data_IF_733101967398
#
_entry.id   IF_733101967398
#
_cell.length_a   1.000
_cell.length_b   1.000
_cell.length_c   1.000
_cell.angle_alpha   90.00
_cell.angle_beta   90.00
_cell.angle_gamma   90.00
#
_symmetry.space_group_name_H-M   'P 1'
#
loop_
_entity.id
_entity.type
_entity.pdbx_description
1 polymer ?
#
# COMPACT_ATOMS: atom_id res chain seq x y z
N UNK A 1 11.58 19.02 -2.92
CA UNK A 1 10.47 18.49 -3.71
C UNK A 1 10.98 18.87 -4.96
N UNK A 2 11.10 18.19 -6.33
CA UNK A 2 11.40 19.21 -7.54
C UNK A 2 10.05 20.32 -7.74
N UNK A 3 10.12 20.81 -8.91
CA UNK A 3 9.73 21.74 -9.67
C UNK A 3 8.79 21.29 -10.91
N UNK A 4 7.82 21.54 -11.09
CA UNK A 4 7.20 21.30 -12.62
C UNK A 4 7.98 21.86 -13.29
N UNK A 5 8.68 22.83 -13.22
CA UNK A 5 9.54 23.50 -14.39
C UNK A 5 10.91 22.95 -14.20
N UNK A 6 11.42 22.22 -13.44
CA UNK A 6 12.63 21.34 -13.72
C UNK A 6 12.73 20.13 -14.20
N UNK A 7 11.31 19.57 -14.32
CA UNK A 7 11.20 17.89 -14.64
C UNK A 7 10.46 18.19 -15.91
N UNK A 8 10.02 19.07 -16.68
CA UNK A 8 10.13 19.86 -17.62
C UNK A 8 11.25 19.78 -17.89
N UNK A 9 12.08 20.44 -17.98
CA UNK A 9 13.02 21.37 -18.68
C UNK A 9 14.51 19.54 -18.67
N UNK A 10 14.21 18.99 -17.85
CA UNK A 10 15.02 18.08 -17.97
C UNK A 10 14.85 16.70 -18.75
N UNK A 11 13.36 16.29 -19.25
CA UNK A 11 12.12 15.73 -19.59
C UNK A 11 11.67 16.13 -20.08
N UNK A 12 11.87 16.81 -21.40
CA UNK A 12 10.99 17.37 -22.14
C UNK A 12 10.24 16.59 -23.40
N UNK A 13 10.26 15.36 -23.45
CA UNK A 13 9.88 14.47 -24.36
C UNK A 13 9.67 12.96 -23.93
N UNK A 14 10.58 13.26 -22.88
CA UNK A 14 10.15 11.52 -21.91
C UNK A 14 9.04 11.46 -20.84
N UNK A 15 8.19 11.09 -20.71
CA UNK A 15 6.62 11.12 -19.95
C UNK A 15 7.43 11.00 -18.85
N UNK A 16 7.50 11.77 -17.30
CA UNK A 16 7.65 11.52 -16.06
C UNK A 16 6.46 11.28 -15.58
N UNK A 17 6.40 10.54 -14.46
CA UNK A 17 5.80 10.69 -13.04
C UNK A 17 6.55 10.81 -11.74
N UNK A 18 6.39 11.60 -11.06
CA UNK A 18 6.93 11.52 -9.49
C UNK A 18 6.03 11.17 -8.56
N UNK A 19 5.83 10.09 -7.99
CA UNK A 19 4.86 10.03 -6.78
C UNK A 19 5.48 10.05 -5.44
N UNK A 20 5.00 10.96 -4.56
CA UNK A 20 5.39 11.68 -3.58
C UNK A 20 4.37 11.16 -2.56
N UNK A 21 4.68 10.73 -1.94
CA UNK A 21 4.16 10.20 -0.48
C UNK A 21 2.86 9.50 -0.27
N UNK A 22 2.20 9.24 -1.61
CA UNK A 22 0.77 9.04 -2.08
C UNK A 22 -0.40 10.10 -1.48
N UNK A 23 0.10 11.09 -1.55
CA UNK A 23 -0.18 12.32 -1.66
C UNK A 23 -0.91 13.29 -2.70
N UNK A 24 0.23 13.21 -3.59
CA UNK A 24 0.62 14.18 -4.76
C UNK A 24 1.20 13.52 -5.61
N UNK A 25 1.32 13.62 -7.17
CA UNK A 25 2.08 13.08 -8.03
C UNK A 25 2.10 14.34 -8.99
N UNK A 26 3.71 14.74 -9.64
CA UNK A 26 4.33 15.37 -10.56
C UNK A 26 3.95 15.01 -11.31
N UNK A 27 3.74 15.42 -12.31
CA UNK A 27 3.79 14.95 -14.25
C UNK A 27 4.06 16.36 -15.35
N UNK A 28 5.11 15.88 -16.11
CA UNK A 28 5.66 16.82 -16.93
C UNK A 28 4.59 16.81 -18.22
N UNK A 29 5.20 17.63 -18.31
CA UNK A 29 3.72 18.04 -20.16
C UNK A 29 3.56 16.65 -21.56
N UNK A 30 4.58 16.01 -21.32
CA UNK A 30 5.02 14.44 -22.49
C UNK A 30 3.83 13.87 -21.39
N UNK A 31 4.24 13.61 -20.09
CA UNK A 31 3.17 12.89 -19.33
C UNK A 31 1.69 12.84 -19.79
N UNK A 32 1.28 14.50 -19.49
CA UNK A 32 -0.38 14.70 -19.30
C UNK A 32 -0.42 14.50 -20.86
N UNK A 33 0.62 14.44 -22.07
CA UNK A 33 0.17 14.35 -23.45
C UNK A 33 -0.71 12.59 -23.43
N UNK A 34 0.41 11.90 -23.11
CA UNK A 34 0.28 10.83 -22.86
C UNK A 34 -0.88 10.18 -22.08
N UNK A 35 -1.24 11.04 -20.79
CA UNK A 35 -2.42 9.65 -19.72
C UNK A 35 -3.38 10.80 -20.47
N UNK A 36 -3.39 11.53 -21.57
CA UNK A 36 -4.60 12.44 -21.98
C UNK A 36 -5.47 13.74 -21.32
N UNK A 37 -4.89 13.94 -20.02
CA UNK A 37 -5.35 15.04 -19.04
C UNK A 37 -5.25 16.43 -19.75
N UNK A 38 -6.67 16.96 -20.03
CA UNK A 38 -7.04 18.24 -20.80
C UNK A 38 -7.27 19.15 -19.54
N UNK A 39 -7.70 20.44 -20.34
CA UNK A 39 -9.08 21.64 -19.27
C UNK A 39 -9.92 21.22 -19.21
N UNK A 40 -10.67 20.19 -19.73
CA UNK A 40 -11.87 19.58 -19.57
C UNK A 40 -12.16 18.10 -19.10
N UNK A 41 -11.29 17.58 -18.84
CA UNK A 41 -10.91 16.22 -17.55
C UNK A 41 -11.41 16.85 -16.48
N UNK A 42 -12.66 16.11 -16.31
CA UNK A 42 -12.80 16.73 -14.44
C UNK A 42 -12.19 16.22 -13.88
N UNK A 43 -12.07 16.65 -12.56
CA UNK A 43 -11.45 16.09 -11.31
C UNK A 43 -12.34 14.96 -11.05
N UNK A 44 -11.70 13.60 -10.69
CA UNK A 44 -12.23 12.37 -10.43
C UNK A 44 -13.08 12.36 -8.78
N UNK A 45 -13.57 11.69 -8.28
CA UNK A 45 -13.90 11.80 -6.98
C UNK A 45 -12.63 11.25 -6.24
N UNK A 46 -12.49 12.51 -5.06
CA UNK A 46 -11.68 12.10 -4.15
C UNK A 46 -9.99 12.28 -4.64
N UNK A 47 -10.15 13.15 -5.51
CA UNK A 47 -8.83 13.49 -6.12
C UNK A 47 -9.00 15.57 -6.68
N UNK A 48 -7.78 15.90 -7.13
CA UNK A 48 -7.51 17.19 -7.89
C UNK A 48 -7.15 16.83 -8.97
N UNK A 49 -6.77 17.47 -10.22
CA UNK A 49 -5.63 17.83 -11.31
C UNK A 49 -6.03 19.72 -11.25
N UNK A 50 -4.80 19.91 -10.91
CA UNK A 50 -4.34 21.14 -10.03
C UNK A 50 -4.39 21.78 -11.68
N UNK A 51 -4.92 22.94 -12.18
CA UNK A 51 -4.71 23.79 -13.00
C UNK A 51 -4.39 25.16 -13.15
N UNK A 52 -3.97 25.80 -14.44
CA UNK A 52 -3.07 27.22 -14.29
C UNK A 52 -4.52 28.31 -14.20
N UNK A 53 -4.18 29.26 -14.02
CA UNK A 53 -4.79 30.48 -14.37
C UNK A 53 -5.92 30.50 -15.79
N UNK A 54 -5.50 29.73 -16.91
CA UNK A 54 -6.14 29.44 -17.74
C UNK A 54 -7.02 28.40 -18.11
N UNK A 55 -6.83 27.36 -16.81
CA UNK A 55 -7.54 26.05 -16.86
C UNK A 55 -6.63 25.10 -17.01
N UNK A 56 -5.43 25.03 -17.56
CA UNK A 56 -4.66 24.39 -18.54
C UNK A 56 -4.01 23.39 -17.22
N UNK A 57 -4.31 22.01 -17.14
CA UNK A 57 -3.60 20.79 -16.13
C UNK A 57 -2.45 21.29 -15.76
N UNK A 58 -1.49 21.23 -14.93
CA UNK A 58 -0.10 22.40 -14.25
C UNK A 58 0.95 21.19 -14.55
N UNK A 59 0.07 19.68 -14.66
CA UNK A 59 1.17 18.86 -14.03
C UNK A 59 1.12 17.89 -12.77
N UNK A 60 0.53 18.76 -11.41
CA UNK A 60 0.51 18.31 -10.18
C UNK A 60 -1.16 17.80 -10.20
N UNK A 61 -1.03 16.23 -9.51
CA UNK A 61 -2.18 15.67 -8.94
C UNK A 61 -2.35 16.17 -7.62
N UNK A 62 -3.28 15.97 -6.99
CA UNK A 62 -3.33 16.07 -4.99
C UNK A 62 -4.53 15.01 -5.06
N UNK A 63 -4.12 14.16 -4.03
CA UNK A 63 -5.18 12.85 -3.80
C UNK A 63 -5.64 13.11 -2.41
N UNK A 64 -7.25 13.42 -2.46
CA UNK A 64 -8.08 13.63 -1.05
C UNK A 64 -8.88 12.81 -1.16
N UNK A 65 -9.29 11.88 -0.34
CA UNK A 65 -8.48 11.92 1.22
C UNK A 65 -7.19 10.15 0.62
N UNK A 66 -7.77 10.06 -0.53
CA UNK A 66 -6.21 8.80 -0.71
C UNK A 66 -5.79 8.53 -1.92
N UNK A 67 -4.94 8.21 -2.30
CA UNK A 67 -4.21 8.09 -3.58
C UNK A 67 -4.80 7.03 -4.97
N UNK A 68 -6.41 7.20 -4.80
CA UNK A 68 -7.08 6.51 -6.10
C UNK A 68 -6.81 7.35 -7.36
N UNK A 69 -6.47 8.72 -7.43
CA UNK A 69 -6.53 9.41 -8.75
C UNK A 69 -5.17 9.16 -8.82
N UNK A 70 -3.98 9.15 -8.35
CA UNK A 70 -2.85 8.72 -8.41
C UNK A 70 -2.46 7.55 -9.23
N UNK A 71 -3.34 6.22 -8.51
CA UNK A 71 -3.31 4.98 -9.12
C UNK A 71 -3.53 4.91 -10.33
N UNK A 72 -4.73 5.94 -10.66
CA UNK A 72 -5.55 5.59 -11.86
C UNK A 72 -4.93 6.43 -12.99
N UNK A 73 -4.05 7.53 -12.51
CA UNK A 73 -3.46 8.14 -13.59
C UNK A 73 -2.29 7.03 -13.75
N UNK A 74 -1.13 6.69 -13.03
CA UNK A 74 -0.23 5.46 -12.92
C UNK A 74 -0.60 4.63 -13.84
N UNK A 75 -1.66 3.97 -13.48
CA UNK A 75 -2.36 2.49 -14.48
C UNK A 75 -2.77 3.45 -16.25
N UNK A 76 -2.83 4.17 -16.79
CA UNK A 76 -2.92 4.42 -17.73
C UNK A 76 -1.66 4.92 -18.25
N UNK A 77 -0.80 5.11 -17.84
CA UNK A 77 0.74 4.88 -18.07
C UNK A 77 1.19 3.37 -18.98
N UNK A 78 2.15 3.27 -20.16
CA UNK A 78 2.51 2.07 -20.15
C UNK A 78 2.82 1.18 -19.58
N UNK A 79 2.13 -0.40 -19.99
CA UNK A 79 3.23 -1.23 -18.61
C UNK A 79 4.19 -1.66 -19.70
N UNK A 80 4.57 -2.09 -18.42
CA UNK A 80 6.35 -2.90 -18.75
C UNK A 80 5.94 -3.95 -19.51
N UNK A 81 7.08 -4.64 -20.14
CA UNK A 81 7.43 -5.52 -21.16
C UNK A 81 7.28 -6.58 -19.55
N UNK A 82 6.90 -8.05 -20.00
CA UNK A 82 7.11 -9.01 -18.97
C UNK A 82 8.67 -9.51 -18.78
N UNK A 83 9.75 -8.99 -19.51
CA UNK A 83 10.74 -9.26 -19.12
C UNK A 83 11.63 -8.26 -18.68
N UNK A 84 10.93 -6.87 -18.73
CA UNK A 84 11.41 -5.61 -17.54
C UNK A 84 10.50 -5.60 -16.53
N UNK A 85 9.46 -6.35 -16.17
CA UNK A 85 8.91 -6.62 -15.21
C UNK A 85 9.81 -7.77 -14.15
N UNK A 86 10.12 -8.87 -15.21
CA UNK A 86 11.47 -9.96 -14.17
C UNK A 86 12.76 -9.17 -13.80
N UNK A 87 13.16 -8.14 -14.83
CA UNK A 87 14.36 -7.54 -14.73
C UNK A 87 14.01 -6.62 -13.08
N UNK A 88 13.34 -6.01 -13.37
CA UNK A 88 12.90 -4.98 -12.29
C UNK A 88 12.87 -5.66 -11.27
N UNK A 89 12.35 -6.46 -11.16
CA UNK A 89 12.04 -7.04 -9.85
C UNK A 89 13.07 -8.10 -9.50
N UNK A 90 13.97 -8.57 -10.20
CA UNK A 90 15.52 -8.89 -9.94
C UNK A 90 16.37 -7.25 -9.26
N UNK A 91 16.36 -6.43 -9.81
CA UNK A 91 17.60 -5.09 -9.76
C UNK A 91 16.47 -4.47 -8.16
N UNK A 92 14.94 -5.00 -7.75
CA UNK A 92 14.31 -4.33 -6.94
C UNK A 92 15.19 -5.93 -5.74
N UNK A 93 14.64 -6.80 -5.54
CA UNK A 93 15.64 -7.89 -4.99
C UNK A 93 17.30 -7.34 -4.68
N UNK A 94 17.57 -7.16 -5.49
CA UNK A 94 19.19 -6.94 -5.23
C UNK A 94 19.16 -5.54 -4.34
N UNK A 95 18.79 -4.34 -4.70
CA UNK A 95 18.83 -3.23 -3.63
C UNK A 95 18.29 -3.56 -2.45
N UNK A 96 17.20 -4.31 -2.22
CA UNK A 96 16.76 -4.79 -0.36
C UNK A 96 18.09 -5.79 0.14
N UNK A 97 18.88 -6.75 -0.89
CA UNK A 97 19.77 -7.14 -0.64
C UNK A 97 20.97 -6.32 -0.38
N UNK A 98 21.51 -5.47 -1.17
CA UNK A 98 22.47 -4.49 -0.88
C UNK A 98 22.42 -3.61 1.12
N UNK A 99 21.08 -3.39 1.44
CA UNK A 99 20.47 -2.90 2.57
C UNK A 99 20.67 -4.09 3.74
N UNK A 100 20.75 -5.46 3.09
CA UNK A 100 21.34 -6.41 4.44
C UNK A 100 19.63 -7.16 4.43
N UNK A 101 18.54 -6.53 3.65
CA UNK A 101 17.13 -7.02 3.65
C UNK A 101 17.01 -8.46 2.83
N UNK A 102 17.18 -9.64 3.96
CA UNK A 102 16.67 -10.71 3.58
C UNK A 102 15.26 -11.57 3.20
N UNK A 103 14.31 -10.68 4.15
CA UNK A 103 12.86 -11.61 4.08
C UNK A 103 11.97 -9.78 3.96
N UNK A 104 10.82 -10.26 3.14
CA UNK A 104 9.62 -9.20 3.34
C UNK A 104 8.50 -9.91 3.38
N UNK A 105 7.76 -8.89 3.77
CA UNK A 105 5.90 -9.76 3.72
C UNK A 105 5.47 -8.97 2.72
N UNK A 106 4.46 -8.71 1.52
CA UNK A 106 4.00 -8.12 0.38
C UNK A 106 2.74 -8.07 1.18
N UNK A 107 2.34 -7.13 1.97
CA UNK A 107 1.39 -6.91 2.72
C UNK A 107 0.11 -6.90 1.49
N UNK A 108 -0.11 -6.86 0.36
CA UNK A 108 -1.03 -6.44 -0.50
C UNK A 108 -1.66 -5.44 -0.74
N UNK A 109 -1.65 -4.69 -2.29
CA UNK A 109 -2.40 -3.64 -2.16
C UNK A 109 -1.81 -2.87 -3.84
N UNK A 110 -2.32 -1.63 -3.57
CA UNK A 110 -1.75 -1.04 -4.85
C UNK A 110 -2.25 -1.23 -6.18
N UNK A 111 -3.95 -1.93 -6.37
CA UNK A 111 -4.19 -2.80 -7.43
C UNK A 111 -3.67 -4.29 -8.13
N UNK A 112 -2.63 -4.29 -7.38
CA UNK A 112 -1.93 -6.01 -7.81
C UNK A 112 -3.30 -7.13 -7.92
N UNK A 113 -3.58 -7.26 -8.67
CA UNK A 113 -4.90 -8.27 -9.11
C UNK A 113 -4.14 -9.77 -9.04
N UNK A 114 -4.64 -10.59 -8.18
CA UNK A 114 -4.08 -11.78 -8.36
C UNK A 114 -5.22 -12.65 -8.81
N UNK A 115 -4.82 -13.45 -9.82
CA UNK A 115 -3.46 -14.29 -10.01
C UNK A 115 -2.64 -13.20 -10.66
N UNK A 116 -2.99 -12.91 -11.69
CA UNK A 116 -2.25 -12.29 -13.18
C UNK A 116 -1.12 -11.44 -12.50
N UNK A 117 -1.20 -10.58 -11.39
CA UNK A 117 0.26 -9.45 -11.22
C UNK A 117 1.37 -10.62 -10.60
N UNK A 118 1.26 -11.73 -10.42
CA UNK A 118 1.93 -12.53 -9.29
C UNK A 118 2.83 -13.36 -10.06
N UNK A 119 2.65 -13.31 -11.34
CA UNK A 119 3.03 -15.05 -12.66
C UNK A 119 4.48 -14.24 -12.41
N UNK A 120 5.07 -12.81 -12.21
CA UNK A 120 6.58 -12.60 -12.28
C UNK A 120 7.51 -13.17 -11.11
N UNK A 121 6.58 -13.28 -9.84
CA UNK A 121 7.30 -13.79 -8.93
C UNK A 121 7.34 -15.35 -8.79
N UNK A 122 6.37 -16.02 -9.38
CA UNK A 122 5.68 -17.26 -9.46
C UNK A 122 7.03 -17.55 -10.36
N UNK A 123 7.17 -16.73 -11.48
CA UNK A 123 8.07 -17.18 -12.20
C UNK A 123 9.51 -17.49 -12.17
N UNK A 124 10.40 -16.07 -11.12
CA UNK A 124 11.40 -16.15 -10.83
C UNK A 124 11.69 -16.95 -9.66
N UNK A 125 10.73 -17.66 -9.02
CA UNK A 125 10.74 -19.07 -7.93
C UNK A 125 10.76 -19.72 -8.66
N UNK A 126 10.26 -20.39 -9.72
CA UNK A 126 10.47 -21.24 -10.30
C UNK A 126 11.79 -21.58 -10.96
N UNK A 127 12.27 -20.22 -11.62
CA UNK A 127 13.35 -20.16 -11.86
C UNK A 127 14.93 -20.28 -10.79
N UNK A 128 14.61 -20.31 -9.13
CA UNK A 128 15.23 -20.30 -8.36
C UNK A 128 15.79 -18.85 -8.12
N UNK A 129 15.37 -17.81 -8.88
CA UNK A 129 16.02 -16.32 -9.03
C UNK A 129 15.56 -15.32 -7.82
N UNK A 130 14.43 -15.95 -6.97
CA UNK A 130 13.98 -15.09 -5.52
C UNK A 130 15.67 -14.85 -4.84
N UNK A 131 15.72 -13.45 -4.21
CA UNK A 131 17.08 -14.13 -3.51
C UNK A 131 16.71 -13.00 -2.32
N UNK A 132 15.43 -12.67 -2.18
CA UNK A 132 14.82 -11.96 -0.69
C UNK A 132 12.97 -13.45 -0.33
N UNK A 133 13.25 -13.90 1.13
CA UNK A 133 12.36 -14.81 1.22
C UNK A 133 10.98 -13.43 1.15
N UNK A 134 9.92 -14.00 0.18
CA UNK A 134 8.66 -12.69 0.39
C UNK A 134 7.56 -13.89 0.84
N UNK A 135 6.69 -13.52 1.38
CA UNK A 135 5.37 -14.03 1.94
C UNK A 135 4.23 -12.86 1.39
N UNK A 136 3.28 -13.29 0.61
CA UNK A 136 2.57 -12.47 -0.10
C UNK A 136 1.04 -12.98 1.14
N UNK A 137 0.17 -11.38 0.82
CA UNK A 137 -1.11 -11.56 1.35
C UNK A 137 -1.74 -11.48 0.31
N UNK A 138 -3.47 -11.72 0.42
CA UNK A 138 -4.12 -11.30 -0.88
C UNK A 138 -5.14 -10.38 -0.56
N UNK A 139 -5.34 -9.31 -1.11
CA UNK A 139 -6.12 -8.10 -0.52
C UNK A 139 -7.53 -8.04 -1.38
N UNK A 140 -8.90 -7.59 -0.76
CA UNK A 140 -9.99 -7.52 -2.23
C UNK A 140 -9.76 -6.69 -3.10
N UNK A 141 -10.56 -7.20 -4.24
CA UNK A 141 -10.11 -6.64 -5.39
C UNK A 141 -11.12 -6.28 -5.92
N UNK A 142 -12.44 -6.59 -5.57
CA UNK A 142 -14.08 -6.61 -6.00
C UNK A 142 -14.88 -5.61 -4.89
N UNK A 143 -14.80 -4.30 -5.26
CA UNK A 143 -15.91 -3.97 -3.95
C UNK A 143 -17.31 -4.34 -4.36
N UNK A 144 -17.69 -4.56 -3.08
CA UNK A 144 -19.33 -4.97 -2.73
C UNK A 144 -19.02 -6.22 -2.89
N UNK A 145 -17.88 -6.96 -3.42
CA UNK A 145 -17.77 -9.24 -3.33
C UNK A 145 -16.53 -9.55 -3.08
N UNK A 146 -16.32 -8.94 -1.67
CA UNK A 146 -15.60 -9.18 -1.42
C UNK A 146 -15.04 -10.21 -0.27
N UNK A 147 -16.19 -10.99 0.56
CA UNK A 147 -16.29 -12.17 0.68
C UNK A 147 -16.23 -13.48 -0.32
N UNK A 148 -16.37 -13.07 -1.26
CA UNK A 148 -16.76 -14.12 -2.33
C UNK A 148 -15.39 -13.90 -3.09
N UNK A 149 -14.60 -12.86 -3.00
CA UNK A 149 -13.11 -13.05 -3.29
C UNK A 149 -12.63 -13.80 -2.71
N UNK A 150 -12.38 -13.79 -1.02
CA UNK A 150 -12.08 -14.33 0.16
C UNK A 150 -12.51 -15.98 0.02
N UNK A 151 -14.09 -16.08 -0.38
CA UNK A 151 -14.41 -17.43 -0.74
C UNK A 151 -13.25 -18.48 -1.87
N UNK A 152 -13.22 -18.08 -2.55
CA UNK A 152 -12.71 -17.97 -4.03
C UNK A 152 -10.91 -18.27 -3.23
N UNK A 153 -10.45 -17.47 -2.78
CA UNK A 153 -9.05 -17.99 -2.53
C UNK A 153 -9.00 -19.03 -1.31
N UNK A 154 -9.63 -19.24 0.18
CA UNK A 154 -9.96 -20.06 0.52
C UNK A 154 -10.24 -21.52 -0.03
N UNK A 155 -10.73 -21.18 -0.86
CA UNK A 155 -11.60 -22.85 -1.40
C UNK A 155 -10.03 -23.38 -2.77
N UNK A 156 -9.33 -22.45 -3.10
CA UNK A 156 -7.88 -22.47 -4.29
C UNK A 156 -6.94 -22.63 -3.78
N UNK A 157 -6.60 -21.94 -2.40
CA UNK A 157 -4.98 -21.53 -1.57
C UNK A 157 -5.31 -22.22 -0.65
N UNK A 158 -4.11 -22.43 -0.14
CA UNK A 158 -3.63 -22.88 1.73
C UNK A 158 -2.56 -21.60 2.06
N UNK A 159 -2.35 -21.02 2.75
CA UNK A 159 -1.85 -20.11 3.56
C UNK A 159 -0.29 -21.45 4.00
N UNK A 160 0.59 -20.67 4.00
CA UNK A 160 2.18 -21.13 4.26
C UNK A 160 2.67 -22.29 2.98
N UNK A 161 1.81 -22.26 2.04
CA UNK A 161 1.92 -23.08 0.57
C UNK A 161 2.99 -22.20 -0.12
N UNK A 162 3.79 -22.92 -0.98
CA UNK A 162 5.19 -22.20 -1.77
C UNK A 162 6.65 -22.98 -1.47
N UNK A 163 7.66 -21.83 -1.98
CA UNK A 163 8.65 -22.27 -1.69
C UNK A 163 9.21 -21.65 -0.84
N UNK A 164 10.69 -22.18 -0.21
CA UNK A 164 11.36 -21.99 1.02
C UNK A 164 11.22 -20.04 0.98
N UNK A 165 11.59 -19.08 -0.05
CA UNK A 165 11.57 -18.37 -0.79
C UNK A 165 10.62 -17.52 -0.76
N UNK A 166 9.35 -17.98 -1.72
CA UNK A 166 8.24 -17.66 -1.91
C UNK A 166 7.01 -18.15 -1.27
N UNK A 167 6.14 -17.07 -0.96
CA UNK A 167 4.94 -18.54 -0.34
C UNK A 167 3.82 -17.49 0.37
N UNK A 168 2.34 -17.95 0.18
CA UNK A 168 1.49 -17.35 0.57
C UNK A 168 0.98 -17.03 1.93
N UNK A 169 1.17 -16.12 2.31
CA UNK A 169 0.87 -15.49 3.80
C UNK A 169 -0.55 -15.71 4.58
N UNK A 170 -2.09 -15.30 3.73
CA UNK A 170 -2.93 -14.92 4.40
C UNK A 170 -3.60 -13.84 3.09
N UNK A 171 -4.46 -12.90 4.08
CA UNK A 171 -5.33 -12.22 3.56
C UNK A 171 -5.20 -10.49 4.08
N UNK A 172 -5.29 -9.14 3.47
CA UNK A 172 -5.06 -7.89 3.80
C UNK A 172 -3.93 -7.48 2.58
N UNK A 173 -3.60 -6.49 2.78
CA UNK A 173 -4.02 -5.27 4.48
C UNK A 173 -5.25 -4.61 3.89
N UNK A 174 -6.02 -4.98 3.36
CA UNK A 174 -7.62 -4.59 2.49
C UNK A 174 -8.47 -6.09 3.08
N UNK A 175 -9.41 -5.83 3.68
CA UNK A 175 -9.88 -6.88 3.73
C UNK A 175 -11.19 -6.59 3.01
N UNK A 176 -12.23 -5.07 3.65
CA UNK A 176 -13.37 -4.88 2.95
C UNK A 176 -13.14 -2.96 2.61
N UNK A 177 -13.28 -2.55 1.43
CA UNK A 177 -13.54 -1.13 1.14
C UNK A 177 -13.80 -0.43 2.38
N UNK A 178 -15.10 -0.74 2.97
CA UNK A 178 -15.46 0.25 4.05
C UNK A 178 -14.84 0.32 5.22
N UNK A 179 -13.26 -0.37 5.52
CA UNK A 179 -12.75 -0.09 6.56
C UNK A 179 -11.37 0.37 5.59
N UNK A 180 -11.11 1.43 4.75
CA UNK A 180 -10.11 1.87 4.04
C UNK A 180 -9.75 3.15 4.81
N UNK A 181 -9.39 3.24 6.26
CA UNK A 181 -9.39 4.66 6.76
C UNK A 181 -8.29 5.77 6.68
N UNK A 182 -7.20 5.04 5.44
CA UNK A 182 -6.05 5.86 4.64
C UNK A 182 -5.21 6.83 5.46
N UNK A 183 -4.05 6.98 5.63
CA UNK A 183 -3.19 7.35 6.48
C UNK A 183 -2.56 8.88 5.81
N UNK A 184 -3.62 9.90 5.23
CA UNK A 184 -3.28 11.06 4.81
C UNK A 184 -3.36 11.99 6.09
N UNK A 185 -1.89 12.45 6.34
CA UNK A 185 -2.16 13.52 7.40
C UNK A 185 -2.72 14.85 7.16
N UNK A 186 -2.60 15.35 5.67
CA UNK A 186 -3.10 16.79 5.07
C UNK A 186 -4.43 16.97 5.18
N UNK A 187 -5.18 15.75 5.33
CA UNK A 187 -6.30 15.88 5.02
C UNK A 187 -7.49 15.31 6.51
N UNK A 188 -8.42 15.69 6.59
CA UNK A 188 -9.63 14.86 7.64
C UNK A 188 -9.33 13.21 7.84
N UNK A 189 -9.62 13.17 8.94
CA UNK A 189 -9.60 11.46 9.04
C UNK A 189 -10.75 11.05 8.70
N UNK A 190 -10.84 10.58 7.67
CA UNK A 190 -11.87 9.08 7.03
C UNK A 190 -12.95 9.21 8.02
N UNK A 191 -14.25 9.11 8.35
CA UNK A 191 -15.65 8.71 8.82
C UNK A 191 -15.86 7.02 7.74
N UNK A 192 -15.56 6.40 8.60
CA UNK A 192 -15.75 5.21 8.02
C UNK A 192 -17.38 4.58 7.94
N UNK A 193 -18.18 4.12 7.26
CA UNK A 193 -19.71 4.07 6.78
C UNK A 193 -19.71 3.38 7.79
N UNK A 194 -21.44 2.97 8.36
CA UNK A 194 -22.38 1.86 8.97
C UNK A 194 -22.34 0.76 8.45
N UNK A 195 -21.85 0.37 7.36
CA UNK A 195 -21.73 -1.07 6.81
C UNK A 195 -20.44 -1.65 7.16
N UNK A 196 -19.55 -0.73 7.36
CA UNK A 196 -18.67 -1.63 7.50
C UNK A 196 -18.56 -2.66 8.92
N UNK A 197 -19.14 -2.43 9.76
CA UNK A 197 -19.55 -3.87 10.91
C UNK A 197 -20.07 -4.91 10.43
N UNK A 198 -21.08 -5.02 9.64
CA UNK A 198 -21.44 -6.05 8.68
C UNK A 198 -20.82 -6.68 7.71
N UNK A 199 -20.05 -6.04 6.68
CA UNK A 199 -19.31 -6.21 5.58
C UNK A 199 -17.64 -6.76 6.43
N UNK A 200 -17.26 -6.36 7.52
CA UNK A 200 -15.92 -6.33 8.05
C UNK A 200 -16.51 -7.90 8.95
N UNK A 201 -17.46 -8.04 9.66
CA UNK A 201 -18.01 -9.43 10.05
C UNK A 201 -17.73 -10.33 9.25
N UNK A 202 -18.53 -10.61 8.05
CA UNK A 202 -18.44 -11.40 7.39
C UNK A 202 -17.28 -12.29 6.96
N UNK A 203 -16.60 -11.46 6.16
CA UNK A 203 -15.22 -11.68 5.84
C UNK A 203 -14.41 -12.15 7.06
N UNK A 204 -14.08 -11.50 8.11
CA UNK A 204 -13.65 -11.74 9.39
C UNK A 204 -13.96 -13.30 9.45
N UNK A 205 -15.09 -13.21 10.08
CA UNK A 205 -15.63 -14.44 10.47
C UNK A 205 -15.27 -16.06 9.56
N UNK A 206 -15.35 -15.63 8.20
CA UNK A 206 -15.02 -16.71 7.13
C UNK A 206 -13.44 -17.14 7.22
N UNK A 207 -12.40 -16.30 7.36
CA UNK A 207 -11.19 -16.30 7.22
C UNK A 207 -10.92 -16.86 8.82
N UNK A 208 -11.36 -16.83 9.76
CA UNK A 208 -11.26 -17.35 11.24
C UNK A 208 -11.60 -18.53 11.10
N UNK A 209 -12.50 -18.52 10.24
CA UNK A 209 -13.56 -20.45 10.30
C UNK A 209 -12.56 -21.43 9.63
N UNK A 210 -11.87 -20.70 7.94
CA UNK A 210 -10.96 -21.49 7.11
C UNK A 210 -9.02 -21.51 8.31
N UNK A 211 -8.94 -20.60 9.18
CA UNK A 211 -7.74 -20.23 9.78
C UNK A 211 -6.89 -19.75 8.89
N UNK A 212 -7.62 -19.24 8.03
CA UNK A 212 -6.51 -18.28 7.57
C UNK A 212 -6.12 -16.62 8.39
N UNK A 213 -4.64 -16.52 8.12
CA UNK A 213 -3.94 -15.34 8.50
C UNK A 213 -4.39 -14.32 8.39
N UNK A 214 -4.74 -13.36 8.91
CA UNK A 214 -4.93 -12.00 7.82
C UNK A 214 -4.38 -10.87 8.49
N UNK A 215 -4.18 -9.36 7.67
CA UNK A 215 -3.55 -8.54 7.83
C UNK A 215 -5.09 -7.20 7.50
N UNK A 216 -5.10 -6.37 8.64
CA UNK A 216 -6.04 -4.64 8.63
C UNK A 216 -4.95 -3.41 8.26
N UNK A 217 -5.48 -2.87 7.36
CA UNK A 217 -4.57 -1.49 7.13
C UNK A 217 -5.85 -0.61 8.67
N UNK A 218 -4.97 -0.12 9.57
CA UNK A 218 -5.94 0.30 10.50
C UNK A 218 -4.77 1.53 11.36
N UNK A 219 -4.68 3.00 10.37
CA UNK A 219 -4.58 4.12 11.39
C UNK A 219 -5.00 4.98 12.15
N UNK A 220 -6.06 5.20 12.31
CA UNK A 220 -6.33 5.34 13.41
C UNK A 220 -7.66 4.90 14.79
N UNK A 221 -6.87 5.38 16.33
CA UNK A 221 -7.62 4.28 16.78
C UNK A 221 -9.34 4.53 16.76
N UNK A 222 -9.84 5.54 16.26
CA UNK A 222 -11.66 5.49 15.95
C UNK A 222 -11.77 4.46 15.43
N UNK A 223 -11.30 4.14 13.61
CA UNK A 223 -11.09 2.74 13.64
C UNK A 223 -10.61 1.69 13.59
N UNK A 224 -9.31 1.60 14.43
CA UNK A 224 -9.52 0.44 15.57
C UNK A 224 -10.45 -0.02 16.40
N UNK A 225 -10.70 0.51 17.18
CA UNK A 225 -11.94 0.48 18.32
C UNK A 225 -12.69 -0.63 17.38
N UNK A 226 -13.67 -0.05 16.35
CA UNK A 226 -14.55 -0.36 15.16
C UNK A 226 -14.33 -1.86 15.04
N UNK A 227 -12.60 -2.00 14.56
CA UNK A 227 -12.21 -3.06 14.05
C UNK A 227 -12.07 -4.20 15.06
N UNK A 228 -11.74 -3.65 16.07
CA UNK A 228 -11.42 -4.62 17.55
C UNK A 228 -13.05 -4.93 18.03
N UNK A 229 -14.49 -4.19 18.08
CA UNK A 229 -15.51 -4.68 18.40
C UNK A 229 -15.93 -5.37 17.28
N UNK A 230 -15.71 -5.87 16.71
CA UNK A 230 -16.30 -7.32 15.27
C UNK A 230 -15.35 -8.01 15.43
N UNK A 231 -14.21 -7.90 15.88
CA UNK A 231 -13.12 -9.29 15.84
C UNK A 231 -13.56 -9.99 17.01
N UNK A 232 -14.19 -8.94 18.24
CA UNK A 232 -14.44 -9.52 19.85
C UNK A 232 -15.98 -10.51 19.59
N UNK A 233 -16.41 -9.70 18.65
CA UNK A 233 -18.09 -10.46 18.08
C UNK A 233 -17.71 -11.80 17.53
N UNK A 234 -16.96 -11.86 15.91
CA UNK A 234 -16.78 -12.90 15.56
C UNK A 234 -15.79 -14.53 16.40
N UNK A 235 -14.66 -13.52 17.72
CA UNK A 235 -14.03 -14.38 18.18
C UNK A 235 -15.53 -15.23 19.40
N UNK A 236 -16.22 -14.55 19.76
CA UNK A 236 -17.25 -15.25 20.61
C UNK A 236 -18.23 -16.87 20.00
N UNK A 237 -17.89 -16.32 18.67
CA UNK A 237 -18.48 -17.63 17.96
C UNK A 237 -17.50 -18.87 17.49
N UNK A 238 -15.95 -17.89 16.42
CA UNK A 238 -15.26 -18.95 16.19
C UNK A 238 -13.92 -17.82 17.03
N UNK A 239 -13.47 -18.56 17.80
CA UNK A 239 -11.75 -18.52 18.59
C UNK A 239 -10.70 -18.31 17.19
N UNK A 240 -10.42 -16.70 17.68
CA UNK A 240 -9.18 -16.60 17.78
C UNK A 240 -7.96 -17.15 17.61
N UNK A 241 -7.58 -18.03 18.79
CA UNK A 241 -6.46 -18.56 19.39
C UNK A 241 -6.20 -19.46 18.59
N UNK A 242 -4.55 -18.97 18.62
CA UNK A 242 -3.37 -19.81 17.28
C UNK A 242 -3.84 -19.65 15.88
N UNK A 243 -4.35 -18.04 15.46
CA UNK A 243 -4.55 -17.51 14.23
C UNK A 243 -3.80 -15.94 14.25
N UNK A 244 -3.10 -16.15 13.34
CA UNK A 244 -1.79 -15.05 13.47
C UNK A 244 -2.89 -13.89 12.35
N UNK A 245 -2.98 -12.67 13.14
CA UNK A 245 -3.83 -11.98 12.83
C UNK A 245 -2.26 -10.42 13.26
N UNK A 246 -2.93 -9.38 12.23
CA UNK A 246 -2.05 -8.24 12.19
C UNK A 246 -2.91 -7.20 12.36
N UNK A 247 -2.70 -5.62 12.79
CA UNK A 247 -2.82 -4.24 12.46
C UNK A 247 -1.98 -3.62 11.89
N UNK A 248 -2.04 -3.09 10.45
CA UNK A 248 -1.01 -2.28 10.25
C UNK A 248 -1.54 -0.84 10.31
N UNK A 249 -0.45 0.16 10.95
CA UNK A 249 -0.12 1.07 10.97
C UNK A 249 -0.05 1.33 12.59
N UNK A 250 -1.31 2.05 13.35
CA UNK A 250 -1.18 1.76 14.47
C UNK A 250 -1.17 2.88 14.78
N UNK A 251 -1.07 4.18 14.47
CA UNK A 251 -0.46 5.60 14.38
C UNK A 251 -1.10 6.35 15.52
N UNK A 252 -2.39 6.18 15.83
CA UNK A 252 -2.97 7.09 16.93
C UNK A 252 -4.13 5.88 17.44
N UNK A 253 -3.37 4.73 18.01
CA UNK A 253 -4.06 3.79 18.93
C UNK A 253 -4.62 4.30 20.01
N UNK A 254 -5.66 3.85 20.53
CA UNK A 254 -5.98 4.11 22.05
C UNK A 254 -5.44 2.76 23.26
N UNK A 255 -4.64 3.26 24.32
CA UNK A 255 -4.48 2.22 25.40
C UNK A 255 -5.01 1.11 25.74
N UNK A 256 -6.39 1.90 25.77
CA UNK A 256 -7.30 0.34 26.17
C UNK A 256 -7.54 -0.69 24.75
N UNK A 257 -7.34 -0.06 23.34
CA UNK A 257 -7.25 -1.23 22.46
C UNK A 257 -5.65 -2.03 21.96
N UNK A 258 -4.80 -1.05 22.96
CA UNK A 258 -3.84 -2.22 23.11
C UNK A 258 -3.68 -3.69 23.60
N UNK A 259 -4.59 -3.57 24.69
CA UNK A 259 -5.12 -4.70 25.95
C UNK A 259 -5.86 -5.38 25.23
N UNK A 260 -7.17 -5.31 24.28
CA UNK A 260 -7.92 -5.83 23.12
C UNK A 260 -6.77 -6.65 22.64
N UNK A 261 -6.10 -6.20 21.42
CA UNK A 261 -4.90 -6.71 20.80
C UNK A 261 -4.02 -7.84 21.90
N UNK A 262 -3.71 -7.40 22.12
CA UNK A 262 -2.85 -9.13 23.60
C UNK A 262 -4.29 -9.98 23.70
N UNK A 263 -5.13 -9.77 23.94
CA UNK A 263 -6.38 -10.49 24.76
C UNK A 263 -6.96 -11.43 23.80
N UNK A 264 -7.18 -10.91 22.35
CA UNK A 264 -7.14 -11.00 21.35
C UNK A 264 -5.98 -12.43 20.66
N UNK A 265 -5.11 -12.24 20.85
CA UNK A 265 -3.68 -13.01 20.24
C UNK A 265 -3.12 -12.26 19.31
N UNK A 266 -3.58 -10.63 18.68
CA UNK A 266 -2.72 -10.38 17.31
C UNK A 266 -1.77 -9.98 17.56
N UNK A 267 -1.10 -8.89 16.76
CA UNK A 267 -0.02 -8.01 17.08
C UNK A 267 -0.04 -6.56 16.08
N UNK A 268 1.13 -6.09 15.77
CA UNK A 268 0.93 -5.03 15.42
C UNK A 268 1.82 -4.54 14.43
N UNK A 269 2.18 -4.39 12.98
CA UNK A 269 2.89 -3.68 12.00
C UNK A 269 3.31 -2.69 12.17
N UNK A 270 4.33 -1.52 12.69
CA UNK A 270 5.09 -0.21 12.48
C UNK A 270 5.24 0.24 11.78
N UNK A 271 5.11 1.54 11.15
CA UNK A 271 5.74 2.04 10.12
C UNK A 271 7.02 2.95 10.15
N UNK A 272 7.93 3.45 9.33
CA UNK A 272 8.36 4.26 9.42
C UNK A 272 8.29 5.73 8.84
N UNK A 273 6.60 5.65 8.84
CA UNK A 273 6.14 6.89 7.99
C UNK A 273 6.39 8.19 8.90
N UNK A 274 5.85 8.55 10.28
CA UNK A 274 6.40 9.13 11.02
C UNK A 274 7.70 9.94 11.09
N UNK A 275 8.71 9.24 9.92
CA UNK A 275 9.51 10.24 9.87
C UNK A 275 9.56 11.21 8.85
N UNK A 276 8.93 10.73 7.45
CA UNK A 276 8.90 11.26 6.26
C UNK A 276 7.00 12.36 6.47
N UNK A 277 6.21 12.05 7.08
CA UNK A 277 5.02 13.15 7.62
C UNK A 277 4.71 13.08 8.75
N UNK A 278 5.48 13.36 9.90
CA UNK A 278 5.73 13.78 11.22
C UNK A 278 5.03 15.05 11.57
N UNK A 279 5.60 16.08 10.24
CA UNK A 279 5.41 17.10 10.58
C UNK A 279 3.69 17.50 10.43
N UNK A 280 3.19 16.84 9.21
CA UNK A 280 1.50 16.93 8.60
C UNK A 280 1.05 16.50 9.84
N UNK A 281 1.71 15.40 10.67
CA UNK A 281 1.07 14.96 11.77
C UNK A 281 1.02 15.81 12.93
N UNK A 282 2.09 16.34 13.27
CA UNK A 282 2.26 17.92 14.08
C UNK A 282 1.23 19.00 13.84
N UNK A 283 1.39 19.59 12.63
CA UNK A 283 0.23 20.56 12.39
C UNK A 283 -1.36 20.40 12.56
N UNK A 284 -1.81 18.67 12.37
CA UNK A 284 -2.33 18.17 12.54
C UNK A 284 -3.32 17.75 13.84
N UNK A 285 -2.47 16.99 14.59
CA UNK A 285 -2.99 16.81 15.74
C UNK A 285 -2.15 17.35 17.10
N UNK A 286 -0.95 18.09 16.78
CA UNK A 286 -0.42 18.71 17.91
C UNK A 286 0.82 17.82 18.09
N UNK A 287 2.05 19.13 18.40
CA UNK A 287 3.06 17.98 18.72
C UNK A 287 2.99 17.05 20.19
N UNK A 288 1.98 17.33 21.14
CA UNK A 288 1.90 16.38 21.91
C UNK A 288 1.31 15.22 21.95
N UNK A 289 0.85 14.80 20.87
CA UNK A 289 -0.08 13.83 20.02
C UNK A 289 1.18 12.80 19.50
N UNK A 290 2.44 13.75 19.08
CA UNK A 290 3.37 13.04 18.24
C UNK A 290 3.93 12.35 18.37
N UNK A 291 4.26 12.78 19.90
CA UNK A 291 5.13 12.37 20.75
C UNK A 291 4.95 10.63 21.13
N UNK A 292 3.64 10.59 20.89
CA UNK A 292 3.21 8.73 21.31
C UNK A 292 2.67 8.06 19.73
N UNK A 293 3.17 8.51 18.75
CA UNK A 293 2.11 8.10 17.35
C UNK A 293 2.98 7.57 16.47
N UNK A 294 3.23 6.15 16.45
CA UNK A 294 2.70 5.01 17.31
C UNK A 294 3.27 4.49 18.21
N UNK A 295 2.18 4.06 19.41
CA UNK A 295 2.82 4.33 20.84
C UNK A 295 3.74 3.22 21.02
N UNK A 296 4.85 3.13 20.32
CA UNK A 296 5.64 1.79 20.17
C UNK A 296 6.17 1.24 21.30
N UNK A 297 6.94 2.29 22.51
CA UNK A 297 7.31 1.70 23.28
C UNK A 297 6.36 1.20 24.77
N UNK A 298 5.18 1.77 24.63
CA UNK A 298 3.85 0.96 25.30
C UNK A 298 3.14 -0.07 24.51
N UNK A 299 3.34 -0.23 23.03
CA UNK A 299 3.31 -1.96 22.30
C UNK A 299 4.23 -2.90 22.90
N UNK A 300 5.02 -2.23 23.18
CA UNK A 300 6.27 -3.23 23.29
C UNK A 300 6.52 -3.95 24.72
N UNK A 301 5.84 -2.92 25.60
CA UNK A 301 5.79 -3.18 27.04
C UNK A 301 4.34 -3.96 27.38
N UNK A 302 3.33 -4.01 26.51
CA UNK A 302 2.26 -4.52 26.91
C UNK A 302 1.84 -5.98 26.32
N UNK A 303 3.16 -6.31 25.90
CA UNK A 303 3.39 -7.78 25.33
C UNK A 303 3.28 -8.36 23.75
N UNK A 304 2.60 -6.97 23.27
CA UNK A 304 2.27 -7.17 21.75
C UNK A 304 3.11 -7.36 21.18
N UNK A 305 3.48 -8.61 20.01
CA UNK A 305 4.25 -9.11 19.38
C UNK A 305 4.32 -8.12 18.08
N UNK A 306 5.56 -6.70 18.31
CA UNK A 306 5.45 -5.58 17.29
C UNK A 306 6.26 -6.34 16.15
N UNK A 307 5.97 -5.79 14.76
CA UNK A 307 6.54 -6.27 13.71
C UNK A 307 7.14 -4.64 13.41
N UNK A 308 8.61 -4.19 13.15
CA UNK A 308 8.91 -3.02 12.47
C UNK A 308 9.28 -2.84 10.72
N UNK A 309 8.57 -2.98 10.45
CA UNK A 309 8.81 -3.16 8.83
C UNK A 309 9.25 -1.94 8.56
N UNK A 310 10.30 -1.97 7.35
CA UNK A 310 10.49 -1.00 7.36
C UNK A 310 9.38 -0.68 5.86
N UNK A 311 9.39 0.84 5.64
CA UNK A 311 8.43 1.24 4.15
C UNK A 311 9.10 1.55 3.74
N UNK A 312 9.64 0.19 2.63
CA UNK A 312 9.59 -0.02 1.35
C UNK A 312 7.96 0.30 0.75
N UNK A 313 6.85 0.53 1.35
CA UNK A 313 5.49 0.18 1.36
C UNK A 313 5.01 0.78 0.26
N UNK A 314 5.92 1.38 -1.01
CA UNK A 314 5.08 1.50 -2.17
C UNK A 314 5.76 1.07 -3.15
N UNK A 315 7.03 0.90 -3.01
CA UNK A 315 8.22 0.20 -4.30
C UNK A 315 7.52 -1.09 -4.39
N UNK A 316 7.21 -1.81 -3.04
CA UNK A 316 6.84 -3.94 -3.63
C UNK A 316 5.52 -3.56 -4.56
N UNK A 317 4.51 -3.05 -4.34
CA UNK A 317 2.93 -3.39 -5.73
C UNK A 317 3.52 -2.35 -6.50
N UNK A 318 3.79 -1.69 -6.79
CA UNK A 318 4.16 -0.60 -7.70
C UNK A 318 5.42 -0.83 -8.81
N UNK A 319 6.49 -1.40 -8.14
CA UNK A 319 7.97 -1.89 -8.64
C UNK A 319 7.13 -2.91 -10.21
N UNK A 320 6.49 -4.04 -9.75
CA UNK A 320 6.00 -4.57 -10.57
C UNK A 320 5.01 -4.25 -11.98
N UNK A 321 4.47 -3.06 -12.00
CA UNK A 321 3.60 -3.40 -13.40
C UNK A 321 4.31 -2.40 -14.12
N UNK A 322 5.08 -0.91 -13.61
CA UNK A 322 5.15 0.41 -14.28
C UNK A 322 6.57 0.89 -13.97
N UNK A 323 7.48 0.11 -13.35
CA UNK A 323 8.28 1.46 -12.79
C UNK A 323 10.36 0.42 -13.51
N UNK A 324 10.42 1.38 -14.09
CA UNK A 324 12.22 1.33 -14.32
C UNK A 324 12.97 2.42 -13.45
N UNK A 325 14.02 1.34 -12.70
CA UNK A 325 14.30 1.97 -11.70
C UNK A 325 15.47 3.19 -12.12
N UNK A 326 15.84 3.78 -11.55
CA UNK A 326 16.83 4.92 -11.99
C UNK A 326 18.42 4.71 -12.14
N UNK A 327 18.60 4.39 -13.31
CA UNK A 327 19.82 3.99 -13.70
C UNK A 327 20.18 5.44 -14.24
N UNK A 328 21.18 6.24 -12.99
CA UNK A 328 22.27 6.93 -13.97
C UNK A 328 23.59 6.30 -14.58
N UNK A 329 22.74 6.90 -15.93
CA UNK A 329 24.09 6.38 -17.00
C UNK A 329 23.61 4.87 -17.78
N UNK A 330 22.78 5.24 -18.99
CA UNK A 330 23.66 4.13 -19.84
C UNK A 330 22.43 5.27 -21.45
N UNK A 331 22.83 5.25 -22.67
CA UNK A 331 22.37 5.71 -23.94
C UNK A 331 21.50 4.69 -23.84
N UNK A 332 20.49 4.92 -24.56
CA UNK A 332 19.23 4.15 -24.78
C UNK A 332 19.05 4.57 -26.27
N UNK A 333 19.02 3.83 -27.09
CA UNK A 333 18.38 4.87 -29.04
C UNK A 333 16.78 4.89 -28.57
N UNK A 334 16.30 5.57 -29.26
CA UNK A 334 14.82 5.80 -29.33
C UNK A 334 14.25 4.66 -30.17
N UNK A 335 13.03 4.57 -30.02
CA UNK A 335 11.80 4.04 -30.47
C UNK A 335 10.80 3.13 -29.00
N UNK A 336 9.89 3.74 -28.93
CA UNK A 336 8.65 3.38 -27.27
C UNK A 336 9.48 3.88 -26.17
N UNK A 337 8.90 4.97 -25.56
CA UNK A 337 9.45 5.93 -24.75
C UNK A 337 8.53 5.41 -23.53
N UNK A 338 9.07 4.56 -22.71
CA UNK A 338 8.16 4.45 -21.37
C UNK A 338 8.09 5.27 -20.33
N UNK A 339 7.42 5.38 -19.68
CA UNK A 339 6.91 6.59 -18.60
C UNK A 339 8.44 6.46 -17.78
N UNK A 340 8.97 7.14 -16.88
CA UNK A 340 9.86 6.91 -15.98
C UNK A 340 9.35 7.25 -14.85
N UNK A 341 8.85 6.49 -13.97
CA UNK A 341 8.60 6.70 -12.23
C UNK A 341 9.83 7.04 -11.41
N UNK A 342 10.05 8.13 -10.97
CA UNK A 342 11.01 8.23 -9.80
C UNK A 342 9.92 8.33 -8.52
N UNK A 343 10.37 7.78 -7.30
CA UNK A 343 9.42 7.94 -6.07
C UNK A 343 10.63 8.42 -5.48
N UNK A 344 9.74 10.05 -5.28
CA UNK A 344 11.27 10.40 -3.84
C UNK A 344 10.44 10.80 -2.79
N UNK A 345 11.35 9.81 -1.77
CA UNK A 345 11.22 9.72 -0.63
C UNK A 345 11.88 10.88 0.66
N UNK A 346 12.72 12.11 -0.76
CA UNK A 346 13.63 13.26 0.61
C UNK A 346 12.80 14.36 0.92
N UNK A 347 13.01 13.99 2.32
CA UNK A 347 13.03 15.64 2.91
C UNK A 347 13.08 16.92 2.62
#
# INVERSE_FOLDING_TARGET
>A
MPTLDEINRIAPETPVFILNLYRQAFLNKAALRVIGYTKDTPNPPGGEIQRDSRGNPTGMLIARPNATILYATLAKGPKLSYEDQMNSTRLFMRELNRFGVTSVIDAGGGFQNYPDDYQVFEELDRRGEITVRTAYNLFTQHPKNELNDFKAWTASSQPYTGSSYYRHNGAGEMLVYSAADFEDFVEPRPELPAVLEDELFEVTQHLVQQRWPFRLHATYGESITRFLDVFECVNKEVPFKDLRWILDHAETIHEKDLERVVELGGSIAVQSRMAFQGEYFVERYGAKAAENAPPITKMMKSGLRVGVPFVTAALVSFTFKNTLTAKTRMPLPATDSPIRLIVDNHS
#
